data_IF_265432704694
#
_entry.id   IF_265432704694
#
_cell.length_a   1.000
_cell.length_b   1.000
_cell.length_c   1.000
_cell.angle_alpha   90.00
_cell.angle_beta   90.00
_cell.angle_gamma   90.00
#
_symmetry.space_group_name_H-M   'P 1'
#
loop_
_entity.id
_entity.type
_entity.pdbx_description
1 polymer ?
#
# COMPACT_ATOMS: atom_id res chain seq x y z
N UNK A 1 -35.18 -17.05 78.86
CA UNK A 1 -35.07 -16.27 77.24
C UNK A 1 -33.82 -16.72 77.09
N UNK A 2 -34.01 -18.19 75.61
CA UNK A 2 -33.50 -18.31 74.53
C UNK A 2 -33.83 -18.30 73.81
N UNK A 3 -33.05 -17.03 73.07
CA UNK A 3 -33.18 -16.68 71.53
C UNK A 3 -32.21 -17.37 70.66
N UNK A 4 -33.06 -18.56 69.99
CA UNK A 4 -32.22 -19.13 68.96
C UNK A 4 -31.95 -18.84 67.77
N UNK A 5 -30.49 -18.48 67.32
CA UNK A 5 -30.46 -17.71 65.89
C UNK A 5 -29.98 -18.75 64.88
N UNK A 6 -31.07 -19.17 64.02
CA UNK A 6 -30.71 -19.80 62.75
C UNK A 6 -29.88 -18.98 61.92
N UNK A 7 -29.02 -19.64 61.27
CA UNK A 7 -27.47 -18.87 60.93
C UNK A 7 -28.19 -19.51 59.23
N UNK A 8 -28.56 -19.11 58.37
CA UNK A 8 -28.78 -19.12 57.37
C UNK A 8 -27.00 -19.17 56.45
N UNK A 9 -26.79 -20.24 56.03
CA UNK A 9 -25.43 -20.55 55.26
C UNK A 9 -25.95 -20.24 53.73
N UNK A 10 -25.78 -19.11 53.46
CA UNK A 10 -25.57 -18.24 52.03
C UNK A 10 -24.41 -18.93 51.52
N UNK A 11 -24.31 -19.73 50.91
CA UNK A 11 -23.64 -20.67 49.38
C UNK A 11 -23.26 -19.84 48.13
N UNK A 12 -23.01 -18.90 48.17
CA UNK A 12 -22.29 -17.80 46.76
C UNK A 12 -22.05 -19.39 45.92
N UNK A 13 -22.95 -19.18 44.81
CA UNK A 13 -22.89 -19.57 43.27
C UNK A 13 -21.95 -18.98 42.97
N UNK A 14 -20.74 -19.60 42.73
CA UNK A 14 -19.90 -18.56 41.59
C UNK A 14 -20.08 -19.13 40.49
N UNK A 15 -20.82 -18.20 39.47
CA UNK A 15 -21.40 -18.68 38.11
C UNK A 15 -19.75 -18.35 37.80
N UNK A 16 -19.43 -19.55 37.23
CA UNK A 16 -18.23 -20.00 36.50
C UNK A 16 -18.63 -19.15 34.94
N UNK A 17 -18.41 -18.02 34.82
CA UNK A 17 -18.60 -17.40 33.39
C UNK A 17 -17.36 -17.68 32.45
N UNK A 18 -17.47 -19.27 31.98
CA UNK A 18 -16.48 -19.65 30.93
C UNK A 18 -16.83 -18.39 29.89
N UNK A 19 -15.32 -17.98 29.99
CA UNK A 19 -15.30 -16.93 28.73
C UNK A 19 -14.37 -17.48 27.65
N UNK A 20 -15.09 -18.61 26.90
CA UNK A 20 -14.38 -19.57 25.79
C UNK A 20 -14.10 -18.39 24.67
N UNK A 21 -12.91 -17.52 25.19
CA UNK A 21 -12.00 -16.84 24.04
C UNK A 21 -12.00 -18.08 22.96
N UNK A 22 -13.03 -17.64 21.50
CA UNK A 22 -12.89 -18.61 20.59
C UNK A 22 -11.21 -19.00 20.24
N UNK A 23 -10.76 -20.27 20.53
CA UNK A 23 -9.66 -20.40 19.55
C UNK A 23 -9.50 -19.86 18.35
N UNK A 24 -9.94 -20.04 17.60
CA UNK A 24 -10.63 -19.50 16.22
C UNK A 24 -10.10 -17.95 16.14
N UNK A 25 -10.54 -17.16 16.87
CA UNK A 25 -10.36 -15.67 16.82
C UNK A 25 -8.61 -15.56 16.78
N UNK A 26 -8.17 -16.11 17.94
CA UNK A 26 -6.34 -16.06 18.14
C UNK A 26 -6.02 -16.33 16.69
N UNK A 27 -6.20 -17.86 16.21
CA UNK A 27 -5.22 -18.11 14.89
C UNK A 27 -5.34 -17.49 13.66
N UNK A 28 -6.97 -16.56 13.76
CA UNK A 28 -6.96 -15.75 12.42
C UNK A 28 -6.41 -14.73 12.84
N UNK A 29 -6.14 -13.96 13.88
CA UNK A 29 -5.63 -12.70 14.45
C UNK A 29 -4.04 -13.21 14.12
N UNK A 30 -3.35 -14.03 14.37
CA UNK A 30 -2.23 -14.13 14.15
C UNK A 30 -1.61 -14.72 13.25
N UNK A 31 -2.99 -15.21 12.24
CA UNK A 31 -2.99 -15.23 10.92
C UNK A 31 -2.51 -13.58 10.05
N UNK A 32 -3.69 -13.03 10.34
CA UNK A 32 -3.27 -11.56 9.81
C UNK A 32 -2.02 -10.70 9.85
N UNK A 33 -1.36 -10.73 11.27
CA UNK A 33 -0.10 -10.49 11.50
C UNK A 33 0.74 -10.92 11.03
N UNK A 34 0.84 -12.16 10.79
CA UNK A 34 2.06 -13.19 10.11
C UNK A 34 1.75 -13.10 8.34
N UNK A 35 0.43 -12.58 7.91
CA UNK A 35 0.41 -11.75 6.27
C UNK A 35 0.86 -10.42 6.03
N UNK A 36 0.27 -9.53 6.54
CA UNK A 36 0.77 -8.18 7.03
C UNK A 36 2.47 -8.57 6.75
N UNK A 37 3.06 -8.79 8.19
CA UNK A 37 5.03 -8.76 8.00
C UNK A 37 5.19 -9.41 7.19
N UNK A 38 4.77 -10.60 6.52
CA UNK A 38 4.70 -11.15 5.11
C UNK A 38 4.67 -10.49 3.73
N UNK A 39 3.54 -9.58 3.74
CA UNK A 39 3.16 -9.21 2.16
C UNK A 39 4.41 -8.68 1.66
N UNK A 40 4.41 -8.12 0.28
CA UNK A 40 5.09 -7.78 -0.29
C UNK A 40 5.78 -6.39 -0.16
N UNK A 41 4.63 -5.42 0.34
CA UNK A 41 4.53 -4.15 0.74
C UNK A 41 5.57 -3.66 1.98
N UNK A 42 5.68 -4.49 2.94
CA UNK A 42 6.26 -4.61 4.04
C UNK A 42 7.60 -5.33 4.21
N UNK A 43 7.71 -6.19 3.17
CA UNK A 43 9.15 -6.51 2.79
C UNK A 43 10.01 -5.58 1.94
N UNK A 44 9.37 -4.84 1.26
CA UNK A 44 9.95 -4.03 0.21
C UNK A 44 9.59 -2.61 0.80
N UNK A 45 8.69 -2.41 0.21
CA UNK A 45 8.57 -0.91 0.62
C UNK A 45 8.69 0.09 2.29
N UNK A 46 8.15 -0.81 3.00
CA UNK A 46 8.15 -0.45 4.35
C UNK A 46 9.13 -1.46 5.24
N UNK A 47 10.13 -2.07 4.72
CA UNK A 47 11.06 -3.18 5.20
C UNK A 47 12.13 -2.29 6.69
N UNK A 48 11.81 -0.92 5.81
CA UNK A 48 13.25 0.26 6.44
C UNK A 48 11.92 0.74 7.89
N UNK A 49 11.04 0.97 8.11
CA UNK A 49 10.08 1.12 8.71
C UNK A 49 10.03 0.56 10.27
N UNK A 50 9.90 0.93 11.30
CA UNK A 50 9.25 0.27 12.69
C UNK A 50 7.60 0.46 12.72
N UNK A 51 7.21 -0.65 12.15
CA UNK A 51 5.70 -1.18 12.31
C UNK A 51 5.66 -2.02 12.90
N UNK A 52 4.94 -1.79 13.93
CA UNK A 52 4.00 -2.54 14.50
C UNK A 52 2.75 -3.40 14.12
N UNK A 53 2.11 -4.51 13.78
CA UNK A 53 0.94 -4.98 13.01
C UNK A 53 0.31 -5.91 14.60
N UNK A 54 -1.17 -5.21 14.74
CA UNK A 54 -1.50 -6.37 15.99
C UNK A 54 -2.88 -6.53 15.66
N UNK A 55 -3.45 -7.89 15.52
CA UNK A 55 -4.73 -8.16 15.16
C UNK A 55 -5.52 -8.79 16.52
N UNK A 56 -6.87 -8.12 16.66
CA UNK A 56 -7.67 -8.41 17.94
C UNK A 56 -9.19 -8.49 16.53
N UNK A 57 -9.77 -9.20 17.32
CA UNK A 57 -11.09 -10.00 16.32
C UNK A 57 -11.40 -9.02 14.91
N UNK A 58 -10.44 -9.52 14.14
CA UNK A 58 -10.09 -8.58 12.95
C UNK A 58 -10.03 -7.04 12.55
N UNK A 59 -9.60 -6.48 13.54
CA UNK A 59 -9.30 -5.17 14.34
C UNK A 59 -7.95 -5.35 14.00
N UNK A 60 -7.22 -4.60 13.15
CA UNK A 60 -5.82 -4.30 13.31
C UNK A 60 -6.01 -3.11 13.51
N UNK A 61 -4.60 -3.02 14.07
CA UNK A 61 -3.82 -1.42 15.14
C UNK A 61 -2.67 -1.74 14.21
N UNK A 62 -2.06 -0.41 13.78
CA UNK A 62 -0.99 0.12 12.74
C UNK A 62 -0.22 0.84 14.08
N UNK A 63 0.79 0.21 14.50
CA UNK A 63 1.24 1.57 15.65
C UNK A 63 3.21 1.74 15.17
N UNK A 64 4.03 2.62 15.15
CA UNK A 64 5.03 2.98 15.30
C UNK A 64 5.30 4.07 14.32
N UNK A 65 6.33 4.05 13.55
CA UNK A 65 6.96 5.27 12.86
C UNK A 65 7.52 4.68 11.11
N UNK A 66 6.95 5.45 10.90
CA UNK A 66 7.61 5.23 9.00
C UNK A 66 8.49 6.46 8.54
N UNK A 67 8.96 6.21 7.22
CA UNK A 67 10.02 7.18 6.94
C UNK A 67 9.57 8.15 6.34
N UNK A 68 8.51 7.79 5.44
CA UNK A 68 7.29 9.15 4.69
C UNK A 68 5.98 8.96 4.76
N UNK A 69 5.18 9.86 4.59
CA UNK A 69 4.05 9.93 4.70
C UNK A 69 3.02 9.24 3.55
N UNK A 70 3.53 8.36 2.70
CA UNK A 70 2.63 7.85 2.05
C UNK A 70 2.76 6.19 2.35
N UNK A 71 3.77 6.07 3.16
CA UNK A 71 3.93 4.62 3.63
C UNK A 71 3.10 4.51 4.88
N UNK A 72 2.34 5.33 5.39
CA UNK A 72 1.17 5.43 5.88
C UNK A 72 0.32 5.05 5.35
N UNK A 73 -0.29 5.36 4.06
CA UNK A 73 -1.55 4.31 3.37
C UNK A 73 -1.14 3.41 2.82
N UNK A 74 0.31 3.42 2.33
CA UNK A 74 0.57 2.54 1.50
C UNK A 74 0.40 1.10 3.11
N UNK A 75 0.62 1.46 3.88
CA UNK A 75 1.24 0.06 4.96
C UNK A 75 -0.60 -0.39 5.55
N UNK A 76 -1.77 1.23 5.63
CA UNK A 76 -2.99 1.04 5.58
C UNK A 76 -3.92 0.23 4.47
N UNK A 77 -3.42 0.61 3.44
CA UNK A 77 -4.07 -0.30 2.18
C UNK A 77 -3.78 -1.87 2.03
N UNK A 78 -2.37 -1.78 2.15
CA UNK A 78 -1.87 -3.45 2.55
C UNK A 78 -2.75 -4.24 3.65
N UNK A 79 -2.86 -3.60 4.66
CA UNK A 79 -3.25 -4.59 5.73
C UNK A 79 -5.14 -4.62 5.78
N UNK A 80 -5.62 -3.78 5.18
CA UNK A 80 -7.16 -3.34 4.92
C UNK A 80 -7.82 -4.51 3.92
N UNK A 81 -6.71 -5.30 2.93
CA UNK A 81 -6.81 -5.56 1.88
C UNK A 81 -6.34 -7.18 2.54
N UNK A 82 -6.11 -7.60 3.69
CA UNK A 82 -6.13 -8.91 3.82
C UNK A 82 -7.54 -9.72 4.39
N UNK A 83 -7.28 -10.90 4.12
CA UNK A 83 -8.67 -11.56 4.35
C UNK A 83 -9.13 -11.87 5.89
N UNK A 84 -10.04 -11.50 5.75
CA UNK A 84 -10.73 -11.41 7.50
C UNK A 84 -10.19 -9.93 8.25
N UNK A 85 -9.50 -9.11 7.78
CA UNK A 85 -9.91 -7.55 8.28
C UNK A 85 -10.94 -7.03 8.06
N UNK A 86 -11.79 -6.65 9.35
CA UNK A 86 -12.69 -5.97 9.65
C UNK A 86 -12.12 -3.86 9.40
N UNK A 87 -11.51 -3.66 10.14
CA UNK A 87 -11.14 -2.34 10.27
C UNK A 87 -9.57 -2.21 10.24
N UNK A 88 -9.23 -1.54 10.37
CA UNK A 88 -7.77 -0.87 10.54
C UNK A 88 -7.44 0.41 10.76
N UNK A 89 -7.03 0.42 12.39
CA UNK A 89 -7.18 1.74 13.06
C UNK A 89 -5.39 1.89 12.81
N UNK A 90 -5.36 2.97 12.13
CA UNK A 90 -3.52 3.33 12.12
C UNK A 90 -3.20 4.39 12.76
N UNK A 91 -2.53 4.55 13.53
CA UNK A 91 -1.73 5.07 14.64
C UNK A 91 -0.32 5.20 13.69
N UNK A 92 0.50 4.71 12.93
CA UNK A 92 1.72 5.35 12.38
C UNK A 92 1.75 6.51 12.27
N UNK A 93 3.12 6.76 12.56
CA UNK A 93 3.80 8.23 13.27
C UNK A 93 4.88 8.45 12.17
N UNK A 94 4.61 9.86 11.22
CA UNK A 94 5.87 10.20 10.66
C UNK A 94 6.77 11.31 11.44
N UNK A 95 7.41 10.51 11.34
CA UNK A 95 8.46 11.60 12.42
C UNK A 95 9.44 13.12 11.39
N UNK A 96 9.06 13.18 10.23
CA UNK A 96 9.37 14.15 9.31
C UNK A 96 8.84 15.45 9.48
N UNK A 97 9.22 16.48 8.99
CA UNK A 97 8.09 17.35 8.56
C UNK A 97 7.12 17.15 7.55
N UNK A 98 5.82 16.67 7.98
CA UNK A 98 4.43 16.34 6.88
C UNK A 98 4.77 17.46 5.81
N UNK A 99 5.31 17.25 4.80
CA UNK A 99 5.01 18.17 3.55
C UNK A 99 4.06 18.25 3.35
N UNK A 100 3.33 20.16 2.72
CA UNK A 100 2.24 20.24 2.49
C UNK A 100 1.99 20.17 1.34
N UNK A 101 0.67 19.18 0.83
CA UNK A 101 -0.04 18.90 0.06
C UNK A 101 0.52 20.00 -1.27
N UNK A 102 0.84 18.92 -1.75
CA UNK A 102 1.69 20.07 -3.54
C UNK A 102 2.33 20.55 -2.88
N UNK A 103 3.29 20.68 -2.17
CA UNK A 103 4.86 21.01 -1.65
C UNK A 103 5.70 20.61 -2.33
N UNK A 104 7.00 20.67 -3.22
CA UNK A 104 7.78 20.22 -3.71
C UNK A 104 8.08 19.06 -3.04
N UNK A 105 8.47 19.16 -1.69
CA UNK A 105 9.31 17.90 -1.16
C UNK A 105 7.70 16.44 -1.35
N UNK A 106 6.88 17.33 -1.27
CA UNK A 106 5.26 15.98 -1.25
C UNK A 106 5.00 15.48 -3.41
N UNK A 107 5.86 16.14 -3.81
CA UNK A 107 5.47 15.78 -5.24
C UNK A 107 6.40 15.06 -5.51
N UNK A 108 8.23 15.26 -4.80
CA UNK A 108 9.07 14.39 -5.45
C UNK A 108 8.82 12.81 -4.39
N UNK A 109 8.21 12.75 -3.36
CA UNK A 109 7.80 11.55 -3.16
C UNK A 109 6.81 10.87 -3.42
N UNK A 110 5.51 11.37 -4.36
CA UNK A 110 4.71 10.92 -5.30
C UNK A 110 5.43 10.30 -6.70
N UNK A 111 5.91 11.44 -7.18
CA UNK A 111 6.87 10.77 -8.02
C UNK A 111 7.92 9.83 -8.43
N UNK A 112 8.72 9.67 -6.79
CA UNK A 112 9.46 8.16 -6.17
C UNK A 112 8.62 7.13 -6.63
N UNK A 113 7.27 6.98 -5.78
CA UNK A 113 6.38 6.40 -5.63
C UNK A 113 5.77 5.84 -6.74
N UNK A 114 5.40 6.23 -7.52
CA UNK A 114 4.89 6.44 -8.98
C UNK A 114 5.51 5.46 -10.18
N UNK A 115 6.86 6.19 -9.77
CA UNK A 115 8.30 5.00 -10.68
C UNK A 115 8.36 3.78 -9.91
N UNK A 116 8.56 3.59 -8.38
CA UNK A 116 8.71 2.21 -7.88
C UNK A 116 7.26 1.51 -8.10
N UNK A 117 5.95 1.35 -8.27
CA UNK A 117 5.29 0.89 -8.50
C UNK A 117 5.18 0.16 -9.75
N UNK A 118 5.83 0.90 -10.67
CA UNK A 118 5.73 0.32 -11.95
C UNK A 118 6.63 -1.23 -12.31
N UNK A 119 6.11 -2.12 -12.88
CA UNK A 119 6.65 -3.89 -13.00
C UNK A 119 8.37 -3.19 -13.37
N UNK A 120 8.59 -2.16 -14.94
CA UNK A 120 9.52 -2.61 -15.18
C UNK A 120 10.52 -1.14 -14.90
N UNK A 121 9.79 -0.33 -14.02
CA UNK A 121 10.75 0.38 -13.56
C UNK A 121 11.08 0.67 -12.49
N UNK A 122 10.53 -0.16 -11.13
CA UNK A 122 10.60 -0.35 -9.87
C UNK A 122 12.05 -0.60 -9.30
N UNK A 123 13.35 -1.22 -10.20
CA UNK A 123 14.15 -1.41 -10.05
C UNK A 123 15.12 -0.26 -9.96
N UNK A 124 14.50 0.55 -10.61
CA UNK A 124 15.39 2.39 -11.09
C UNK A 124 15.18 2.68 -9.41
N UNK A 125 16.44 3.57 -8.92
CA UNK A 125 16.57 4.37 -8.32
C UNK A 125 16.54 5.80 -8.47
N UNK A 126 15.82 6.73 -9.03
CA UNK A 126 16.35 7.77 -9.46
C UNK A 126 16.11 8.49 -8.22
N UNK A 127 17.26 9.58 -8.08
CA UNK A 127 17.05 10.83 -7.27
C UNK A 127 15.73 11.67 -8.34
N UNK A 128 15.50 12.58 -6.80
CA UNK A 128 13.82 12.83 -7.70
C UNK A 128 13.97 14.34 -6.60
N UNK A 129 14.20 15.52 -7.67
CA UNK A 129 14.53 16.64 -6.78
C UNK A 129 12.80 17.54 -7.33
N UNK A 130 12.16 18.37 -7.02
CA UNK A 130 10.84 18.99 -7.39
C UNK A 130 11.04 20.40 -6.87
N UNK A 131 11.36 21.19 -7.92
CA UNK A 131 10.93 22.79 -7.28
C UNK A 131 9.82 23.58 -8.41
N UNK A 132 9.11 23.91 -7.87
CA UNK A 132 8.16 24.88 -8.25
C UNK A 132 6.98 23.86 -8.92
N UNK A 133 6.91 23.01 -8.63
CA UNK A 133 6.42 21.82 -9.70
C UNK A 133 6.90 21.26 -10.66
N UNK A 134 8.30 21.45 -10.89
CA UNK A 134 9.45 20.89 -12.36
C UNK A 134 10.24 20.08 -11.42
N UNK A 135 10.11 18.54 -11.63
CA UNK A 135 10.86 17.74 -11.66
C UNK A 135 12.10 17.15 -12.65
N UNK A 136 13.06 17.65 -11.47
CA UNK A 136 14.20 16.79 -11.60
C UNK A 136 14.34 15.20 -11.60
N UNK A 137 15.03 14.36 -12.55
CA UNK A 137 15.12 13.12 -12.84
C UNK A 137 16.82 12.69 -12.62
N UNK A 138 17.54 12.52 -11.98
CA UNK A 138 18.87 12.05 -12.51
C UNK A 138 18.76 10.67 -11.84
N UNK A 139 20.21 9.71 -12.22
CA UNK A 139 20.30 8.72 -12.04
C UNK A 139 20.77 7.83 -13.54
N UNK A 140 20.91 6.05 -13.32
CA UNK A 140 20.86 5.63 -14.43
C UNK A 140 19.82 4.70 -14.96
N UNK A 141 19.42 4.40 -15.74
CA UNK A 141 18.42 3.20 -16.30
C UNK A 141 19.10 2.17 -16.85
N UNK A 142 18.32 1.11 -17.55
CA UNK A 142 19.01 -0.06 -18.20
C UNK A 142 18.93 0.33 -19.64
N UNK A 143 17.99 0.80 -20.11
CA UNK A 143 17.41 0.99 -21.73
C UNK A 143 16.99 2.46 -22.13
N UNK A 144 17.08 2.87 -23.27
CA UNK A 144 16.53 4.16 -23.77
C UNK A 144 14.93 4.33 -23.34
N UNK A 145 14.13 3.29 -23.74
CA UNK A 145 13.19 3.14 -23.47
C UNK A 145 12.49 3.25 -21.75
N UNK A 146 13.31 3.05 -20.73
CA UNK A 146 12.70 3.53 -19.36
C UNK A 146 13.41 5.13 -19.05
N UNK A 147 14.00 5.78 -20.03
CA UNK A 147 14.18 6.82 -20.09
C UNK A 147 13.02 7.59 -20.07
N UNK A 148 12.65 7.31 -21.33
CA UNK A 148 11.05 8.04 -21.78
C UNK A 148 9.79 7.96 -20.79
N UNK A 149 9.63 6.40 -20.39
CA UNK A 149 8.85 6.10 -19.22
C UNK A 149 8.52 6.89 -18.53
N UNK A 150 10.03 6.51 -17.42
CA UNK A 150 9.80 7.37 -16.50
C UNK A 150 9.47 8.84 -16.45
N UNK A 151 10.29 9.56 -17.62
CA UNK A 151 9.90 10.90 -17.92
C UNK A 151 8.02 11.53 -17.78
N UNK A 152 7.53 10.30 -18.66
CA UNK A 152 6.31 10.11 -18.52
C UNK A 152 5.17 10.15 -17.36
N UNK A 153 5.64 8.91 -16.29
CA UNK A 153 5.61 8.89 -14.82
C UNK A 153 5.28 9.77 -14.23
N UNK A 154 6.86 10.49 -13.90
CA UNK A 154 7.18 11.45 -13.23
C UNK A 154 5.96 12.92 -13.91
N UNK A 155 6.07 12.60 -15.16
CA UNK A 155 5.00 13.58 -15.56
C UNK A 155 3.42 13.43 -15.20
N UNK A 156 3.05 12.47 -15.10
CA UNK A 156 1.64 12.05 -14.86
C UNK A 156 0.90 12.15 -13.36
N UNK A 157 2.09 12.73 -12.23
CA UNK A 157 1.72 12.69 -10.78
C UNK A 157 1.10 14.31 -10.86
N UNK A 158 -0.03 14.08 -10.05
CA UNK A 158 -0.62 15.33 -9.81
C UNK A 158 -0.32 16.59 -9.16
N UNK A 159 -0.24 17.58 -9.64
CA UNK A 159 0.62 18.87 -9.33
C UNK A 159 2.26 19.03 -10.23
N UNK A 160 3.01 18.01 -10.38
CA UNK A 160 3.86 18.16 -11.61
C UNK A 160 3.52 18.98 -12.62
N UNK A 161 4.16 20.31 -12.68
CA UNK A 161 3.98 20.81 -14.21
C UNK A 161 5.21 20.95 -15.90
N UNK A 162 6.01 20.54 -14.95
CA UNK A 162 7.08 19.93 -15.97
C UNK A 162 7.92 18.77 -15.37
N UNK A 163 8.73 18.29 -16.60
CA UNK A 163 9.91 17.13 -16.02
C UNK A 163 10.94 17.36 -16.86
N UNK A 164 12.02 17.34 -16.04
CA UNK A 164 13.79 17.56 -16.74
C UNK A 164 14.40 16.36 -16.81
N UNK A 165 14.36 15.45 -17.49
CA UNK A 165 14.90 14.10 -17.32
C UNK A 165 16.69 14.52 -17.64
N UNK A 166 17.91 14.07 -16.83
CA UNK A 166 19.26 13.95 -16.81
C UNK A 166 19.82 12.53 -16.56
N UNK A 167 19.21 11.81 -16.54
CA UNK A 167 19.13 10.72 -15.96
C UNK A 167 19.57 10.13 -17.41
N UNK A 168 20.41 8.83 -17.75
CA UNK A 168 21.26 8.18 -18.44
C UNK A 168 21.06 7.10 -18.73
N UNK A 169 21.65 5.79 -19.21
CA UNK A 169 22.06 4.76 -19.93
C UNK A 169 22.93 4.03 -19.52
N UNK A 170 22.55 3.16 -18.38
CA UNK A 170 23.85 2.50 -17.39
C UNK A 170 24.86 1.80 -19.42
N UNK A 171 25.73 1.75 -19.20
CA UNK A 171 26.51 0.94 -20.12
C UNK A 171 27.08 -0.66 -19.39
N UNK A 172 25.85 -1.30 -19.59
CA UNK A 172 25.68 -2.71 -19.21
C UNK A 172 26.66 -3.68 -19.55
N UNK A 173 28.00 -3.76 -19.29
CA UNK A 173 29.05 -5.14 -19.51
C UNK A 173 28.13 -6.09 -18.81
N UNK A 174 27.17 -6.78 -19.85
CA UNK A 174 26.92 -7.80 -19.86
C UNK A 174 26.64 -9.16 -18.41
N UNK A 175 26.03 -8.59 -17.61
CA UNK A 175 25.15 -9.67 -16.90
C UNK A 175 23.76 -10.11 -17.09
N UNK A 176 23.54 -11.51 -17.11
CA UNK A 176 21.87 -11.52 -17.52
C UNK A 176 21.16 -11.54 -16.03
N UNK A 177 20.10 -10.59 -16.49
CA UNK A 177 18.70 -9.96 -15.66
C UNK A 177 18.16 -10.95 -15.03
N UNK A 178 18.25 -11.49 -13.83
CA UNK A 178 17.90 -12.18 -13.09
C UNK A 178 16.38 -12.12 -12.75
N UNK A 179 15.28 -11.92 -13.85
CA UNK A 179 13.60 -12.29 -13.72
C UNK A 179 13.71 -12.31 -12.20
N UNK A 180 13.25 -11.63 -11.33
CA UNK A 180 12.66 -11.45 -10.19
C UNK A 180 11.02 -12.47 -10.21
N UNK A 181 10.68 -13.13 -10.89
CA UNK A 181 9.68 -13.76 -10.37
C UNK A 181 9.21 -14.11 -9.16
N UNK A 182 8.81 -12.90 -7.97
CA UNK A 182 8.78 -12.93 -6.55
C UNK A 182 6.73 -13.04 -7.21
N UNK A 183 6.41 -13.86 -6.33
CA UNK A 183 4.87 -13.95 -6.17
C UNK A 183 4.28 -13.08 -4.71
N UNK A 184 3.89 -12.20 -5.48
CA UNK A 184 3.01 -10.89 -4.84
C UNK A 184 1.68 -11.17 -4.55
N UNK A 185 1.58 -10.98 -2.90
CA UNK A 185 0.38 -11.26 -2.53
C UNK A 185 -0.62 -10.38 -3.16
N UNK A 186 -1.87 -10.54 -2.71
CA UNK A 186 -2.70 -9.87 -3.12
C UNK A 186 -3.19 -8.63 -3.22
N UNK A 187 -2.98 -8.31 -1.59
CA UNK A 187 -3.50 -7.48 -0.83
C UNK A 187 -2.25 -6.16 -1.32
N UNK A 188 -0.92 -7.11 -1.21
CA UNK A 188 -0.27 -6.28 -1.86
C UNK A 188 -0.03 -5.31 -3.18
N UNK A 189 -0.75 -6.25 -4.06
CA UNK A 189 -1.12 -5.77 -5.01
C UNK A 189 -2.21 -4.43 -5.15
N UNK A 190 -3.30 -5.07 -4.31
CA UNK A 190 -4.52 -3.83 -4.30
C UNK A 190 -4.11 -2.80 -3.63
N UNK A 191 -3.54 -2.77 -2.60
CA UNK A 191 -2.78 -1.37 -2.39
C UNK A 191 -1.82 -0.46 -3.48
N UNK A 192 -0.76 -1.54 -3.92
CA UNK A 192 0.16 -0.94 -4.60
C UNK A 192 -1.42 0.05 -5.88
N UNK A 193 -1.78 -0.79 -6.69
CA UNK A 193 -3.10 -0.03 -7.34
C UNK A 193 -3.57 0.98 -6.91
N UNK A 194 -4.26 1.26 -5.88
CA UNK A 194 -4.92 2.09 -4.65
C UNK A 194 -4.28 3.26 -4.77
N UNK A 195 -2.96 3.04 -4.72
CA UNK A 195 -1.73 3.97 -4.51
C UNK A 195 -1.62 4.56 -5.70
N UNK A 196 -1.14 3.80 -6.61
CA UNK A 196 -0.99 4.33 -8.26
C UNK A 196 -2.05 5.36 -8.69
N UNK A 197 -3.73 4.70 -8.48
CA UNK A 197 -4.74 5.63 -8.69
C UNK A 197 -5.04 7.05 -7.93
N UNK A 198 -4.20 7.12 -7.07
CA UNK A 198 -4.45 8.26 -5.94
C UNK A 198 -3.57 9.38 -6.85
N UNK A 199 -2.08 9.17 -7.08
CA UNK A 199 -1.26 9.90 -7.23
C UNK A 199 -1.60 10.32 -8.79
N UNK A 200 -2.27 9.53 -9.90
CA UNK A 200 -2.29 9.99 -11.07
C UNK A 200 -3.40 10.76 -11.50
N UNK A 201 -2.65 12.38 -11.95
CA UNK A 201 -3.46 13.06 -12.42
C UNK A 201 -5.17 13.07 -13.06
N UNK A 202 -4.59 11.90 -13.76
CA UNK A 202 -6.15 11.91 -14.48
C UNK A 202 -7.22 11.03 -14.03
N UNK A 203 -6.96 10.21 -12.85
CA UNK A 203 -7.88 8.86 -12.89
C UNK A 203 -8.66 9.27 -11.71
N UNK A 204 -10.18 8.98 -11.19
CA UNK A 204 -10.96 9.43 -9.96
C UNK A 204 -10.71 8.15 -9.15
N UNK A 205 -10.03 8.48 -8.47
CA UNK A 205 -9.29 6.91 -7.57
C UNK A 205 -10.47 6.77 -6.83
N UNK A 206 -10.82 7.87 -5.95
CA UNK A 206 -11.94 7.92 -4.87
C UNK A 206 -13.55 7.55 -5.26
N UNK A 207 -13.44 7.20 -6.89
CA UNK A 207 -14.55 6.50 -7.51
C UNK A 207 -14.43 5.03 -7.62
N UNK A 208 -13.38 4.93 -7.81
CA UNK A 208 -12.74 3.11 -8.26
C UNK A 208 -12.63 2.44 -7.22
N UNK A 209 -13.21 1.12 -7.23
CA UNK A 209 -13.26 0.03 -6.79
C UNK A 209 -11.89 -0.70 -6.98
N UNK A 210 -11.42 -1.66 -6.11
CA UNK A 210 -10.34 -2.26 -6.70
C UNK A 210 -10.04 -3.78 -5.57
N UNK A 211 -10.25 -5.09 -6.47
CA UNK A 211 -9.97 -6.06 -6.06
C UNK A 211 -9.19 -7.05 -6.72
N UNK A 212 -8.52 -7.81 -5.98
CA UNK A 212 -7.74 -8.49 -6.75
C UNK A 212 -7.58 -10.16 -5.98
N UNK A 213 -7.38 -10.83 -7.42
CA UNK A 213 -7.60 -12.37 -6.66
C UNK A 213 -6.57 -12.89 -7.84
N UNK A 214 -5.30 -13.43 -7.45
CA UNK A 214 -4.47 -14.75 -7.98
C UNK A 214 -3.17 -13.46 -8.80
N UNK A 215 -3.66 -12.09 -8.35
CA UNK A 215 -2.44 -11.09 -9.73
C UNK A 215 -3.90 -10.91 -10.52
N UNK A 216 -4.47 -11.12 -10.57
CA UNK A 216 -5.64 -10.51 -11.68
C UNK A 216 -7.30 -9.60 -10.66
N UNK A 217 -6.68 -8.26 -10.88
CA UNK A 217 -7.30 -7.10 -10.88
C UNK A 217 -8.62 -6.64 -10.97
N UNK A 218 -9.26 -6.53 -10.61
CA UNK A 218 -10.73 -6.61 -11.10
C UNK A 218 -11.41 -4.77 -10.70
N UNK A 219 -11.31 -3.44 -11.49
CA UNK A 219 -11.94 -2.30 -11.07
C UNK A 219 -13.18 -2.64 -11.91
N UNK A 220 -14.07 -1.43 -10.77
CA UNK A 220 -15.17 -1.01 -10.79
C UNK A 220 -15.61 0.26 -10.40
N UNK A 221 -16.32 0.59 -10.34
CA UNK A 221 -17.23 2.51 -9.88
C UNK A 221 -17.23 2.94 -11.38
N UNK A 222 -17.12 3.83 -11.29
CA UNK A 222 -17.15 5.17 -12.50
C UNK A 222 -16.30 6.00 -12.90
N UNK A 223 -15.84 6.04 -14.42
CA UNK A 223 -14.95 6.72 -14.96
C UNK A 223 -16.09 7.99 -15.45
N UNK A 224 -14.91 8.96 -15.87
CA UNK A 224 -15.50 10.59 -16.18
C UNK A 224 -15.62 10.51 -17.72
N UNK A 225 -14.96 9.24 -17.90
CA UNK A 225 -15.53 9.25 -20.11
C UNK A 225 -14.63 7.51 -20.25
N UNK A 226 -14.57 7.39 -21.57
CA UNK A 226 -13.81 6.51 -21.81
C UNK A 226 -12.52 5.95 -22.04
N UNK A 227 -11.90 7.35 -21.98
CA UNK A 227 -10.76 7.19 -22.31
C UNK A 227 -9.56 7.32 -20.47
N UNK A 228 -10.44 7.99 -19.75
CA UNK A 228 -10.25 7.53 -18.18
C UNK A 228 -10.39 5.97 -17.86
N UNK A 229 -10.98 5.19 -18.48
CA UNK A 229 -11.48 3.76 -18.56
C UNK A 229 -10.03 3.37 -18.85
N UNK A 230 -9.80 3.05 -20.05
CA UNK A 230 -8.51 2.90 -20.88
C UNK A 230 -7.05 3.48 -20.07
N UNK A 231 -7.30 4.50 -20.20
CA UNK A 231 -6.40 4.77 -18.99
C UNK A 231 -5.45 4.05 -17.60
N UNK A 232 -6.74 3.72 -17.12
CA UNK A 232 -7.20 2.91 -15.36
C UNK A 232 -6.47 1.47 -15.88
N UNK A 233 -7.00 1.03 -16.91
CA UNK A 233 -6.54 0.02 -17.47
C UNK A 233 -5.21 -0.59 -17.53
N UNK A 234 -4.41 0.53 -18.45
CA UNK A 234 -3.26 0.27 -18.77
C UNK A 234 -2.14 0.77 -17.69
N UNK A 235 -2.92 2.07 -16.86
CA UNK A 235 -1.76 2.25 -15.55
C UNK A 235 -1.89 1.19 -14.37
N UNK A 236 -2.84 0.15 -14.51
CA UNK A 236 -3.10 -0.64 -13.67
C UNK A 236 -2.17 -1.81 -13.82
N UNK A 237 -2.49 -1.55 -15.55
CA UNK A 237 -1.57 -3.64 -16.36
C UNK A 237 -0.43 -3.22 -15.74
N UNK A 238 0.34 -2.11 -16.01
CA UNK A 238 1.65 -1.48 -15.38
C UNK A 238 1.89 -1.80 -14.18
N UNK A 239 1.37 -2.18 -13.14
CA UNK A 239 1.94 -2.28 -11.71
C UNK A 239 2.32 -3.84 -11.95
N UNK A 240 3.97 -3.48 -10.77
CA UNK A 240 4.04 -4.92 -10.56
C UNK A 240 2.96 -6.03 -9.39
N UNK A 241 3.38 -7.68 -10.18
CA UNK A 241 2.26 -8.22 -9.13
C UNK A 241 1.05 -8.33 -10.28
N UNK A 242 0.82 -7.28 -10.93
CA UNK A 242 -0.62 -7.44 -12.16
C UNK A 242 -0.26 -8.53 -13.10
N UNK A 243 -1.12 -9.78 -13.17
CA UNK A 243 -1.04 -10.80 -13.91
C UNK A 243 -2.64 -10.21 -15.39
N UNK A 244 -3.18 -9.67 -14.99
CA UNK A 244 -4.48 -9.26 -15.55
C UNK A 244 -5.50 -7.97 -14.88
N UNK A 245 -5.78 -7.65 -16.28
CA UNK A 245 -7.14 -6.48 -15.45
C UNK A 245 -8.22 -6.63 -16.11
N UNK A 246 -9.54 -7.09 -15.16
CA UNK A 246 -10.94 -6.57 -15.69
C UNK A 246 -11.24 -5.08 -15.56
N UNK A 247 -11.85 -4.48 -16.21
CA UNK A 247 -12.34 -3.05 -16.30
C UNK A 247 -13.93 -3.44 -16.28
N UNK A 248 -14.84 -3.14 -15.41
CA UNK A 248 -15.68 -3.37 -15.08
C UNK A 248 -16.36 -1.47 -14.97
N UNK A 249 -15.58 -0.90 -14.83
CA UNK A 249 -16.13 0.87 -14.64
C UNK A 249 -16.57 0.76 -15.75
N UNK A 250 -17.80 2.02 -15.23
CA UNK A 250 -18.98 1.94 -16.17
C UNK A 250 -18.71 3.79 -16.47
#
# INVERSE_FOLDING_TARGET
MKTNYLGILMVPAIALLATGTPLHASEMDDRIESEARNSYVFQTFLKDSAIKTQSKDGVVTLTGTVKHESHKKLALETVAHIPDVKSVDNQLEFKGISPGVNSDEFLSMQVILAIWLNRELGDNKPQVDVKNGVALLQGEVKDESQLGRIAEYARDVDGIRGVRNEMTVARIKGEPVQTRQERIDDASVTAQVMVALLTHRSTSALKTSVATKDGIVTLGGAAQNPAEKDLVTKLVSDIYGVRGVINNMV
#
